data_IF_715373262276
#
_entry.id   IF_715373262276
#
_cell.length_a   1.000
_cell.length_b   1.000
_cell.length_c   1.000
_cell.angle_alpha   90.00
_cell.angle_beta   90.00
_cell.angle_gamma   90.00
#
_symmetry.space_group_name_H-M   'P 1'
#
loop_
_entity.id
_entity.type
_entity.pdbx_description
1 polymer ?
#
# COMPACT_ATOMS: atom_id res chain seq x y z
N UNK A 1 8.94 -55.15 26.07
CA UNK A 1 9.23 -53.90 25.26
C UNK A 1 8.83 -53.15 24.81
N UNK A 2 9.02 -51.74 25.16
CA UNK A 2 7.70 -51.00 24.95
C UNK A 2 8.24 -50.22 23.79
N UNK A 3 7.46 -50.13 23.02
CA UNK A 3 8.28 -48.93 21.53
C UNK A 3 7.39 -47.63 21.81
N UNK A 4 8.50 -46.95 22.25
CA UNK A 4 8.67 -45.34 22.33
C UNK A 4 8.23 -44.82 21.27
N UNK A 5 6.99 -44.52 20.84
CA UNK A 5 6.27 -43.75 20.43
C UNK A 5 6.66 -42.60 19.56
N UNK A 6 7.85 -42.81 19.15
CA UNK A 6 8.44 -41.20 17.97
C UNK A 6 7.04 -39.92 17.82
N UNK A 7 7.35 -38.71 17.89
CA UNK A 7 6.08 -38.20 18.00
C UNK A 7 6.91 -37.78 16.49
N UNK A 8 5.99 -37.71 15.24
CA UNK A 8 6.39 -37.51 14.13
C UNK A 8 6.41 -35.95 14.31
N UNK A 9 7.45 -35.47 13.58
CA UNK A 9 7.90 -34.37 13.37
C UNK A 9 7.31 -33.51 12.18
N UNK A 10 6.61 -32.75 12.98
CA UNK A 10 5.61 -31.44 13.13
C UNK A 10 6.00 -31.19 11.16
N UNK A 11 5.16 -31.25 10.09
CA UNK A 11 5.66 -30.28 8.89
C UNK A 11 5.73 -28.97 9.25
N UNK A 12 6.82 -28.57 9.15
CA UNK A 12 7.00 -27.16 8.87
C UNK A 12 6.18 -26.56 7.66
N UNK A 13 5.41 -25.82 7.91
CA UNK A 13 4.03 -25.25 7.16
C UNK A 13 4.70 -24.55 5.61
N UNK A 14 4.27 -24.39 4.50
CA UNK A 14 5.26 -23.60 3.17
C UNK A 14 4.90 -22.53 3.41
N UNK A 15 4.51 -21.60 4.69
CA UNK A 15 4.22 -20.00 5.19
C UNK A 15 5.38 -19.95 6.14
N UNK A 16 6.62 -19.35 6.12
CA UNK A 16 7.08 -18.59 6.71
C UNK A 16 6.08 -17.72 7.66
N UNK A 17 6.42 -17.96 9.30
CA UNK A 17 5.57 -16.61 10.07
C UNK A 17 6.43 -15.77 10.40
N UNK A 18 7.60 -15.72 10.62
CA UNK A 18 8.86 -14.66 10.84
C UNK A 18 9.01 -14.12 9.94
N UNK A 19 8.97 -12.83 9.84
CA UNK A 19 9.39 -11.81 8.73
C UNK A 19 10.55 -11.92 7.86
N UNK A 20 11.57 -11.83 8.39
CA UNK A 20 12.29 -12.45 7.96
C UNK A 20 12.66 -13.95 6.94
N UNK A 21 11.95 -14.84 7.63
CA UNK A 21 11.89 -16.31 7.10
C UNK A 21 10.79 -16.05 5.59
N UNK A 22 9.64 -14.95 5.48
CA UNK A 22 9.12 -14.75 4.68
C UNK A 22 9.39 -14.32 3.24
N UNK A 23 10.09 -13.10 3.87
CA UNK A 23 11.07 -12.40 2.45
C UNK A 23 12.41 -12.15 1.97
N UNK A 24 12.46 -14.10 1.75
CA UNK A 24 13.91 -14.42 1.40
C UNK A 24 14.98 -13.97 0.59
N UNK A 25 14.29 -13.09 -0.35
CA UNK A 25 15.10 -12.40 -1.40
C UNK A 25 15.44 -11.45 -0.70
N UNK A 26 15.17 -11.03 0.69
CA UNK A 26 16.03 -9.88 1.58
C UNK A 26 17.35 -10.13 2.07
N UNK A 27 17.62 -11.50 1.85
CA UNK A 27 19.01 -12.32 2.40
C UNK A 27 19.68 -13.05 1.45
N UNK A 28 20.07 -12.76 0.13
CA UNK A 28 20.39 -13.41 -0.95
C UNK A 28 21.55 -14.50 -0.56
N UNK A 29 22.34 -13.72 0.16
CA UNK A 29 23.75 -14.52 0.99
C UNK A 29 22.93 -15.90 1.50
N UNK A 30 21.94 -16.33 2.10
CA UNK A 30 21.38 -17.40 3.20
C UNK A 30 20.43 -17.87 2.21
N UNK A 31 19.98 -17.20 1.62
CA UNK A 31 18.77 -18.07 0.62
C UNK A 31 18.52 -18.30 -0.83
N UNK A 32 19.64 -17.36 -2.00
CA UNK A 32 19.84 -17.20 -2.82
C UNK A 32 19.43 -18.77 -4.04
N UNK A 33 20.36 -19.72 -3.37
CA UNK A 33 19.85 -21.00 -4.17
C UNK A 33 18.67 -21.77 -4.03
N UNK A 34 18.04 -21.47 -2.97
CA UNK A 34 16.52 -21.74 -2.85
C UNK A 34 15.02 -20.72 -3.51
N UNK A 35 15.70 -19.49 -3.88
CA UNK A 35 14.98 -18.83 -4.17
C UNK A 35 14.96 -18.73 -5.61
N UNK A 36 16.15 -19.36 -6.43
CA UNK A 36 16.57 -19.34 -7.89
C UNK A 36 15.52 -20.94 -8.51
N UNK A 37 16.09 -22.35 -7.48
CA UNK A 37 14.97 -23.23 -7.39
C UNK A 37 13.85 -23.00 -8.05
N UNK A 38 13.09 -22.37 -6.86
CA UNK A 38 11.50 -21.82 -7.00
C UNK A 38 11.44 -21.12 -8.49
N UNK A 39 12.00 -19.95 -8.28
CA UNK A 39 12.11 -19.48 -10.01
C UNK A 39 11.89 -20.54 -11.16
N UNK A 40 13.13 -20.65 -10.86
CA UNK A 40 12.91 -22.47 -12.09
C UNK A 40 11.79 -23.37 -12.19
N UNK A 41 11.16 -23.60 -11.27
CA UNK A 41 10.18 -24.24 -11.31
C UNK A 41 9.10 -23.38 -11.79
N UNK A 42 9.33 -22.68 -12.03
CA UNK A 42 7.61 -21.31 -12.76
C UNK A 42 6.99 -21.54 -11.62
N UNK A 43 6.99 -21.52 -9.78
CA UNK A 43 6.75 -21.20 -8.61
C UNK A 43 7.17 -19.53 -7.99
N UNK A 44 6.39 -18.69 -7.66
CA UNK A 44 7.23 -17.23 -7.01
C UNK A 44 7.19 -18.23 -6.01
N UNK A 45 8.82 -17.50 -5.24
CA UNK A 45 9.10 -17.61 -3.54
C UNK A 45 8.36 -17.06 -2.68
N UNK A 46 7.93 -17.78 -1.65
CA UNK A 46 6.74 -17.48 -0.31
C UNK A 46 7.25 -16.24 0.33
N UNK A 47 7.14 -14.93 -0.19
CA UNK A 47 7.29 -13.70 0.42
C UNK A 47 7.67 -12.57 -1.03
N UNK A 48 8.01 -13.47 -2.39
CA UNK A 48 7.72 -12.45 -2.80
C UNK A 48 7.13 -11.36 -2.93
N UNK A 49 7.59 -10.25 -3.41
CA UNK A 49 6.53 -8.84 -3.43
C UNK A 49 6.11 -9.10 -5.15
N UNK A 50 4.88 -9.67 -5.80
CA UNK A 50 4.68 -9.56 -6.87
C UNK A 50 3.99 -8.04 -7.05
N UNK A 51 4.03 -6.90 -7.75
CA UNK A 51 3.26 -5.95 -8.12
C UNK A 51 2.20 -6.54 -8.92
N UNK A 52 1.15 -6.10 -8.49
CA UNK A 52 -0.40 -6.51 -8.42
C UNK A 52 -0.83 -5.77 -10.00
N UNK A 53 -1.46 -6.31 -11.21
CA UNK A 53 -2.05 -6.25 -12.19
C UNK A 53 -1.02 -5.16 -13.25
N UNK A 54 -0.04 -6.04 -13.10
CA UNK A 54 1.17 -5.76 -14.04
C UNK A 54 0.95 -5.41 -15.63
N UNK A 55 0.18 -6.47 -16.04
CA UNK A 55 -0.16 -6.39 -17.61
C UNK A 55 -1.54 -5.50 -18.08
N UNK A 56 -2.34 -5.11 -17.20
CA UNK A 56 -3.15 -4.31 -17.16
C UNK A 56 -2.74 -2.98 -16.96
N UNK A 57 -1.61 -2.69 -16.30
CA UNK A 57 -1.10 -1.30 -16.01
C UNK A 57 -0.14 -0.96 -17.34
N UNK A 58 0.64 -1.75 -17.77
CA UNK A 58 0.64 -1.33 -18.82
C UNK A 58 0.00 -1.78 -19.92
N UNK A 59 -0.97 -2.12 -20.13
CA UNK A 59 -1.52 -2.32 -21.53
C UNK A 59 -2.21 -0.90 -21.72
N UNK A 60 -2.29 -0.21 -20.29
CA UNK A 60 -2.90 1.06 -20.18
C UNK A 60 -2.51 2.20 -20.76
N UNK A 61 -1.10 1.73 -19.82
CA UNK A 61 -0.15 3.24 -19.84
C UNK A 61 0.57 2.98 -21.42
N UNK A 62 0.58 2.11 -22.00
CA UNK A 62 1.08 2.11 -23.89
C UNK A 62 2.61 2.84 -23.36
N UNK A 63 3.40 2.11 -22.74
CA UNK A 63 4.63 2.95 -22.63
C UNK A 63 5.47 2.37 -24.03
N UNK A 64 6.15 3.42 -24.39
CA UNK A 64 7.13 3.28 -26.24
C UNK A 64 8.58 3.47 -24.91
N UNK A 65 9.35 3.20 -25.92
CA UNK A 65 10.99 3.33 -25.91
C UNK A 65 10.58 5.15 -26.58
N UNK A 66 11.71 5.77 -25.69
CA UNK A 66 11.85 6.97 -25.77
C UNK A 66 10.76 8.01 -24.87
N UNK A 67 10.05 7.28 -24.33
CA UNK A 67 8.79 7.80 -23.35
C UNK A 67 9.51 8.40 -21.93
N UNK A 68 8.79 9.66 -21.37
CA UNK A 68 9.38 10.50 -19.90
C UNK A 68 8.10 9.61 -19.29
N UNK A 69 8.20 8.93 -18.06
CA UNK A 69 7.09 8.38 -16.85
C UNK A 69 7.27 9.34 -15.87
N UNK A 70 6.45 8.98 -14.85
CA UNK A 70 6.06 9.14 -13.51
C UNK A 70 5.52 8.20 -12.66
N UNK A 71 6.09 7.21 -11.84
CA UNK A 71 5.98 6.26 -10.82
C UNK A 71 5.83 7.23 -9.42
N UNK A 72 4.61 7.15 -8.88
CA UNK A 72 4.28 7.81 -7.96
C UNK A 72 4.85 7.90 -6.54
N UNK A 73 4.44 5.81 -6.28
CA UNK A 73 4.50 5.31 -5.47
C UNK A 73 5.29 3.73 -5.85
N UNK A 74 7.12 4.45 -5.71
CA UNK A 74 7.90 3.54 -6.08
C UNK A 74 8.04 2.18 -4.84
N UNK A 75 7.49 2.22 -4.16
CA UNK A 75 7.64 0.99 -3.01
C UNK A 75 8.98 0.50 -3.38
N UNK A 76 8.60 -1.52 -3.28
CA UNK A 76 9.30 -1.66 -3.72
C UNK A 76 10.17 -1.80 -4.97
N UNK A 77 9.90 -1.67 -6.26
CA UNK A 77 9.99 -1.29 -7.64
C UNK A 77 9.77 -1.83 -8.27
N UNK A 78 8.75 -2.53 -7.64
CA UNK A 78 7.86 -4.08 -8.81
C UNK A 78 7.34 -3.64 -10.26
N UNK A 79 6.83 -2.08 -10.39
CA UNK A 79 6.20 -1.53 -11.01
C UNK A 79 6.63 -1.00 -11.96
N UNK A 80 8.12 0.24 -11.23
CA UNK A 80 8.92 0.95 -11.55
C UNK A 80 10.35 -0.13 -12.57
N UNK A 81 10.12 -0.97 -12.23
CA UNK A 81 10.92 -1.92 -12.98
C UNK A 81 10.72 -2.52 -14.82
N UNK A 82 8.77 -2.69 -14.16
CA UNK A 82 8.15 -2.96 -15.41
C UNK A 82 8.09 -2.02 -16.32
N UNK A 83 7.98 -1.06 -15.90
CA UNK A 83 7.65 0.47 -16.57
C UNK A 83 9.39 0.45 -17.52
N UNK A 84 10.41 0.51 -16.48
CA UNK A 84 11.51 0.45 -16.98
C UNK A 84 11.84 -0.17 -18.46
N UNK A 85 11.47 -1.34 -17.96
CA UNK A 85 11.53 -2.93 -19.28
C UNK A 85 10.55 -2.63 -20.10
N UNK A 86 9.95 -1.59 -20.53
CA UNK A 86 9.38 -0.80 -21.58
C UNK A 86 9.61 -0.12 -22.22
N UNK A 87 10.99 0.90 -21.55
CA UNK A 87 11.42 1.82 -21.76
C UNK A 87 12.64 1.68 -22.82
N UNK A 88 13.09 0.42 -22.55
CA UNK A 88 13.99 -0.73 -23.28
C UNK A 88 15.24 0.13 -23.41
N UNK A 89 15.51 0.97 -21.96
CA UNK A 89 17.10 1.76 -22.26
C UNK A 89 16.84 3.07 -22.63
N UNK A 90 15.75 3.25 -23.20
CA UNK A 90 15.73 4.40 -23.87
C UNK A 90 14.39 5.76 -23.23
N UNK A 91 14.35 7.15 -23.13
CA UNK A 91 13.32 7.93 -22.19
C UNK A 91 14.20 8.08 -20.88
N UNK A 92 13.09 8.32 -19.88
CA UNK A 92 13.49 8.79 -18.47
C UNK A 92 12.47 8.17 -17.76
N UNK A 93 12.58 7.46 -16.65
CA UNK A 93 11.34 7.47 -15.55
C UNK A 93 11.97 7.87 -14.00
N UNK A 94 10.74 8.66 -13.94
CA UNK A 94 10.99 9.78 -12.57
C UNK A 94 9.99 8.91 -11.93
N UNK A 95 10.10 8.12 -10.15
CA UNK A 95 9.93 7.64 -9.16
C UNK A 95 10.44 8.52 -7.82
N UNK A 96 8.93 8.50 -7.09
CA UNK A 96 9.41 8.91 -5.67
C UNK A 96 8.43 8.09 -4.88
N UNK A 97 8.74 7.93 -3.46
CA UNK A 97 8.30 7.18 -2.01
C UNK A 97 8.37 8.32 -0.99
N UNK A 98 7.61 8.58 0.16
CA UNK A 98 7.65 9.02 1.23
C UNK A 98 8.81 7.97 2.40
N UNK A 99 8.66 6.91 2.11
CA UNK A 99 9.26 6.31 2.53
C UNK A 99 10.94 6.19 2.53
N UNK A 100 12.03 6.71 3.33
CA UNK A 100 12.76 6.76 3.29
C UNK A 100 13.51 5.40 3.68
N UNK A 101 13.08 4.60 4.12
CA UNK A 101 14.09 3.23 4.48
C UNK A 101 13.67 1.89 3.00
N UNK A 102 12.34 2.14 2.48
CA UNK A 102 12.53 1.61 1.21
C UNK A 102 12.87 1.93 -0.27
N UNK A 103 12.82 3.42 0.42
CA UNK A 103 13.24 4.04 -1.26
C UNK A 103 14.86 3.77 -1.63
N UNK A 104 15.30 3.95 -0.30
CA UNK A 104 17.18 3.78 -0.45
C UNK A 104 17.19 2.00 -0.63
N UNK A 105 16.38 1.16 -0.39
CA UNK A 105 16.95 0.02 -0.47
C UNK A 105 16.23 -0.60 -2.27
N UNK A 106 15.31 -0.06 -2.61
CA UNK A 106 14.46 -0.16 -3.49
C UNK A 106 16.05 0.77 -4.72
N UNK A 107 16.39 1.89 -4.36
CA UNK A 107 16.85 2.31 -4.78
C UNK A 107 18.64 1.48 -5.71
N UNK A 108 19.40 0.64 -4.47
CA UNK A 108 20.14 0.09 -4.91
C UNK A 108 19.60 -1.33 -5.65
N UNK A 109 18.47 -1.72 -5.01
CA UNK A 109 17.56 -2.98 -6.33
C UNK A 109 18.09 -2.83 -7.49
N UNK A 110 17.55 -1.66 -8.67
CA UNK A 110 17.41 -1.32 -9.47
C UNK A 110 18.66 -0.74 -10.11
N UNK A 111 19.57 -0.13 -9.28
CA UNK A 111 21.04 0.12 -9.98
C UNK A 111 21.77 -1.26 -9.61
N UNK A 112 21.52 -2.04 -9.23
CA UNK A 112 22.58 -3.25 -9.13
C UNK A 112 21.25 -4.06 -10.55
N UNK A 113 20.46 -3.65 -10.52
CA UNK A 113 19.47 -4.37 -11.80
C UNK A 113 20.29 -3.69 -13.20
N UNK A 114 20.74 -2.52 -13.20
CA UNK A 114 21.34 -1.40 -14.57
C UNK A 114 20.53 -0.66 -14.47
N UNK A 115 19.79 -0.44 -13.63
CA UNK A 115 18.92 0.91 -13.90
C UNK A 115 19.54 2.42 -13.30
N UNK A 116 20.41 2.87 -13.90
CA UNK A 116 20.85 4.09 -13.37
C UNK A 116 20.39 5.41 -13.54
N UNK A 117 21.43 6.46 -13.12
CA UNK A 117 21.05 7.69 -12.94
C UNK A 117 20.53 8.00 -14.34
N UNK A 118 20.86 7.81 -15.56
CA UNK A 118 20.59 7.93 -17.10
C UNK A 118 19.14 7.75 -17.67
N UNK A 119 18.62 6.90 -16.81
CA UNK A 119 17.24 6.87 -17.32
C UNK A 119 16.20 6.33 -15.36
N UNK A 120 16.70 6.44 -14.72
CA UNK A 120 16.07 6.36 -13.57
C UNK A 120 16.36 7.79 -12.24
N UNK A 121 15.59 8.69 -12.39
CA UNK A 121 15.58 9.10 -11.05
C UNK A 121 14.83 9.05 -9.77
N UNK A 122 15.39 8.97 -9.12
CA UNK A 122 14.52 8.32 -7.35
C UNK A 122 14.52 9.50 -7.04
N UNK A 123 13.54 10.20 -6.46
CA UNK A 123 13.10 11.19 -4.97
C UNK A 123 12.37 10.99 -3.63
N UNK A 124 13.19 10.77 -2.88
CA UNK A 124 12.41 11.23 -1.31
C UNK A 124 10.94 12.40 -1.15
N UNK A 125 10.01 12.28 -1.68
CA UNK A 125 8.97 13.35 -2.22
C UNK A 125 7.68 12.38 -1.98
N UNK A 126 6.70 13.84 -1.38
CA UNK A 126 4.85 13.14 -1.76
C UNK A 126 4.92 13.73 -3.05
N UNK A 127 4.17 12.30 -3.10
CA UNK A 127 3.31 12.40 -4.59
C UNK A 127 2.11 13.66 -5.06
N UNK A 128 1.96 14.57 -3.57
CA UNK A 128 1.06 15.26 -3.94
C UNK A 128 2.29 16.61 -4.38
N UNK A 129 3.36 16.23 -4.47
CA UNK A 129 4.07 17.51 -5.02
C UNK A 129 4.88 17.28 -6.58
N UNK A 130 3.32 16.52 -7.25
CA UNK A 130 4.17 16.17 -8.51
C UNK A 130 4.38 16.93 -9.56
N UNK A 131 3.87 18.10 -9.69
CA UNK A 131 4.66 19.36 -10.08
C UNK A 131 6.13 19.43 -9.61
N UNK A 132 6.75 19.59 -9.05
CA UNK A 132 8.14 19.14 -8.49
C UNK A 132 9.29 18.23 -8.64
N UNK A 133 8.86 17.28 -9.32
CA UNK A 133 9.12 16.09 -9.40
C UNK A 133 10.16 16.33 -10.63
N UNK A 134 9.68 16.74 -11.38
CA UNK A 134 10.54 17.00 -12.53
C UNK A 134 10.12 18.41 -13.12
N UNK A 135 10.87 19.80 -12.85
CA UNK A 135 9.98 21.00 -13.22
C UNK A 135 10.20 20.92 -14.56
N UNK A 136 9.21 21.84 -15.04
CA UNK A 136 9.20 21.88 -16.42
C UNK A 136 9.33 21.10 -17.03
N UNK A 137 9.50 19.50 -17.25
CA UNK A 137 8.96 18.07 -17.68
C UNK A 137 7.65 17.49 -18.27
N UNK A 138 7.11 16.98 -18.54
CA UNK A 138 5.93 16.82 -18.59
C UNK A 138 5.48 15.10 -18.90
N UNK A 139 4.79 14.45 -18.25
CA UNK A 139 5.02 12.93 -18.29
C UNK A 139 4.31 12.24 -19.85
N UNK A 140 4.75 11.57 -20.13
CA UNK A 140 3.88 10.51 -21.34
C UNK A 140 2.84 10.01 -20.71
N UNK A 141 3.42 9.08 -19.46
CA UNK A 141 2.19 8.02 -18.70
C UNK A 141 2.75 8.42 -16.79
N UNK A 142 1.70 8.20 -16.16
CA UNK A 142 2.28 8.23 -14.89
C UNK A 142 0.75 7.18 -14.10
N UNK A 143 2.05 6.27 -13.19
CA UNK A 143 1.08 5.77 -11.99
C UNK A 143 1.26 5.88 -10.73
N UNK A 144 0.33 5.46 -9.99
CA UNK A 144 0.20 5.77 -8.61
C UNK A 144 -0.54 3.79 -8.18
N UNK A 145 0.29 3.46 -7.45
CA UNK A 145 0.08 2.46 -6.71
C UNK A 145 -0.35 2.36 -5.19
N UNK A 146 -1.55 3.56 -4.79
CA UNK A 146 -2.17 3.29 -3.60
C UNK A 146 -1.89 2.79 -2.54
N UNK A 147 -1.63 2.96 -0.76
CA UNK A 147 -1.83 2.39 0.09
C UNK A 147 -0.38 1.74 0.52
N UNK A 148 -0.01 0.79 1.17
CA UNK A 148 1.02 0.15 1.96
C UNK A 148 1.27 -1.20 1.22
N UNK A 149 2.53 -1.18 1.13
CA UNK A 149 3.39 -2.67 0.72
C UNK A 149 2.49 -3.90 1.59
N UNK A 150 3.31 -4.74 0.73
CA UNK A 150 3.40 -5.97 1.56
C UNK A 150 4.21 -6.06 2.83
N UNK A 151 5.42 -5.77 2.50
CA UNK A 151 6.86 -6.01 3.53
C UNK A 151 6.28 -4.34 4.96
N UNK A 152 5.56 -3.44 4.13
CA UNK A 152 5.59 -2.45 5.30
C UNK A 152 4.26 -3.44 6.36
N UNK A 153 3.37 -4.26 5.60
CA UNK A 153 1.86 -4.42 6.60
C UNK A 153 3.14 -5.75 7.24
N UNK A 154 3.68 -5.88 7.21
CA UNK A 154 4.20 -7.57 7.29
C UNK A 154 5.46 -6.94 8.73
N UNK A 155 5.72 -6.05 8.36
CA UNK A 155 6.51 -5.61 9.57
C UNK A 155 6.46 -4.58 11.01
N UNK A 156 6.34 -5.70 12.06
CA UNK A 156 5.87 -5.52 13.02
C UNK A 156 6.19 -4.18 13.62
N UNK A 157 7.41 -3.61 13.28
CA UNK A 157 8.03 -2.34 13.90
C UNK A 157 7.36 -0.79 13.15
N UNK A 158 6.60 -1.20 12.04
CA UNK A 158 6.24 -0.18 11.39
C UNK A 158 4.15 -0.10 11.93
N UNK A 159 3.54 -0.94 12.98
CA UNK A 159 2.48 -0.81 13.42
C UNK A 159 1.45 -1.18 11.71
N UNK A 160 1.36 -1.15 11.01
CA UNK A 160 0.68 -1.72 10.28
C UNK A 160 -0.17 -2.90 10.47
N UNK A 161 -0.17 -3.76 11.09
CA UNK A 161 -0.63 -4.82 11.55
C UNK A 161 -0.63 -5.08 13.20
N UNK A 162 -1.79 -5.88 13.14
CA UNK A 162 -2.56 -5.95 14.18
C UNK A 162 -2.18 -7.91 14.75
N UNK A 163 -1.91 -8.44 13.94
CA UNK A 163 -1.20 -9.98 14.06
C UNK A 163 -0.38 -10.44 14.80
N UNK A 164 0.71 -9.43 14.92
CA UNK A 164 2.14 -9.45 16.02
C UNK A 164 1.93 -7.84 16.87
N UNK A 165 2.65 -7.96 17.71
CA UNK A 165 2.30 -6.57 18.47
C UNK A 165 3.76 -6.01 18.31
N UNK A 166 3.41 -4.52 18.04
CA UNK A 166 4.79 -3.99 17.98
C UNK A 166 3.84 -2.32 18.20
N UNK A 167 4.79 -1.02 17.80
CA UNK A 167 4.31 0.08 18.01
C UNK A 167 3.13 0.33 17.24
N UNK A 168 2.18 1.32 18.01
CA UNK A 168 1.14 1.64 17.19
C UNK A 168 1.90 3.17 16.37
N UNK A 169 2.25 3.36 15.08
CA UNK A 169 3.01 4.28 14.33
C UNK A 169 2.33 4.34 13.55
N UNK A 170 1.85 3.78 12.44
CA UNK A 170 1.09 4.01 10.87
C UNK A 170 1.64 4.78 10.28
N UNK A 171 3.04 5.45 10.23
CA UNK A 171 3.36 6.57 9.41
C UNK A 171 4.13 5.85 8.41
N UNK A 172 3.71 6.09 7.26
CA UNK A 172 4.91 6.35 6.14
C UNK A 172 6.09 6.93 5.91
N UNK A 173 6.02 7.61 6.68
CA UNK A 173 7.50 8.31 6.89
C UNK A 173 7.42 8.43 8.19
N UNK A 174 8.29 7.50 8.99
CA UNK A 174 8.72 7.18 10.46
C UNK A 174 9.44 8.63 11.16
N UNK A 175 9.53 9.26 10.38
CA UNK A 175 11.49 10.34 10.75
C UNK A 175 10.13 11.38 10.47
N UNK A 176 8.95 11.85 10.19
CA UNK A 176 7.89 12.82 10.21
C UNK A 176 6.46 12.97 10.81
N UNK A 177 6.16 13.68 11.42
CA UNK A 177 4.67 13.62 11.90
C UNK A 177 4.20 13.09 12.98
N UNK A 178 3.21 12.87 13.88
CA UNK A 178 2.65 11.95 14.94
C UNK A 178 2.50 10.71 14.24
N UNK A 179 3.00 9.68 15.62
CA UNK A 179 2.63 8.42 15.44
C UNK A 179 0.98 8.44 15.52
N UNK A 180 0.25 7.15 15.14
CA UNK A 180 -0.94 6.68 15.45
C UNK A 180 -1.08 6.61 17.53
N UNK A 181 -0.62 6.62 17.76
CA UNK A 181 -0.40 6.56 19.45
C UNK A 181 -0.75 8.22 20.08
N UNK A 182 0.49 8.42 19.28
CA UNK A 182 0.21 10.04 19.72
C UNK A 182 -0.97 11.07 19.73
N UNK A 183 -1.29 10.38 17.70
CA UNK A 183 -2.70 11.08 17.49
C UNK A 183 -3.62 11.09 18.55
N UNK A 184 -4.27 9.06 18.62
CA UNK A 184 -5.19 8.69 19.75
C UNK A 184 -5.42 9.79 20.93
N UNK A 185 -4.25 10.24 21.26
CA UNK A 185 -4.08 11.22 22.53
C UNK A 185 -4.10 12.07 22.48
N UNK A 186 -4.34 12.97 21.62
CA UNK A 186 -4.78 14.27 20.91
C UNK A 186 -6.60 14.60 20.87
N UNK A 187 -6.74 13.18 20.20
CA UNK A 187 -8.24 13.15 19.60
C UNK A 187 -9.54 13.09 20.99
N UNK A 188 -10.59 14.10 20.83
CA UNK A 188 -11.48 13.04 21.64
C UNK A 188 -12.51 12.13 21.40
N UNK A 189 -13.69 12.17 21.96
CA UNK A 189 -14.50 11.05 21.54
C UNK A 189 -15.21 10.82 20.17
N UNK A 190 -15.81 11.99 19.93
CA UNK A 190 -16.55 12.86 18.77
C UNK A 190 -15.48 12.82 17.85
N UNK A 191 -14.27 13.73 17.63
CA UNK A 191 -13.40 13.48 16.77
C UNK A 191 -13.40 12.12 16.53
N UNK A 192 -12.75 11.05 16.87
CA UNK A 192 -12.03 10.13 16.96
C UNK A 192 -13.48 8.80 16.26
N UNK A 193 -14.42 9.44 16.70
CA UNK A 193 -15.51 8.38 16.03
C UNK A 193 -15.92 9.05 14.70
N UNK A 194 -15.60 9.85 14.27
CA UNK A 194 -15.70 10.63 13.33
C UNK A 194 -15.00 10.59 12.65
N UNK A 195 -13.68 10.71 13.01
CA UNK A 195 -12.42 10.23 11.98
C UNK A 195 -12.41 8.61 11.28
N UNK A 196 -13.15 7.77 12.64
CA UNK A 196 -13.50 6.21 12.13
C UNK A 196 -14.19 5.62 10.87
N UNK A 197 -15.73 6.78 10.92
CA UNK A 197 -16.60 6.86 10.10
C UNK A 197 -16.44 7.32 8.71
N UNK A 198 -15.41 8.33 8.81
CA UNK A 198 -15.21 9.34 7.67
C UNK A 198 -13.90 8.52 6.28
N UNK A 199 -13.33 8.00 7.38
CA UNK A 199 -11.82 7.28 6.67
C UNK A 199 -12.37 5.61 6.07
N UNK A 200 -13.14 4.72 6.83
CA UNK A 200 -13.04 3.67 6.72
C UNK A 200 -14.81 2.90 6.99
N UNK A 201 -15.99 3.88 7.03
CA UNK A 201 -16.77 3.48 7.18
C UNK A 201 -17.37 2.33 8.10
N UNK A 202 -16.49 2.83 9.63
CA UNK A 202 -16.77 1.70 10.35
C UNK A 202 -17.64 2.04 11.28
N UNK A 203 -18.70 0.90 11.46
CA UNK A 203 -20.32 0.84 12.01
C UNK A 203 -20.28 1.10 13.52
N UNK A 204 -19.24 0.72 13.72
CA UNK A 204 -19.46 0.63 15.55
C UNK A 204 -18.38 1.50 16.28
N UNK A 205 -17.84 2.67 15.06
CA UNK A 205 -17.40 4.15 15.33
C UNK A 205 -16.94 4.55 17.07
N UNK A 206 -18.55 4.82 17.02
CA UNK A 206 -18.70 5.22 18.47
C UNK A 206 -18.30 4.58 19.92
N UNK A 207 -18.78 3.21 19.91
CA UNK A 207 -18.54 2.67 20.76
C UNK A 207 -16.69 1.93 20.77
N UNK A 208 -15.92 2.01 19.57
CA UNK A 208 -14.41 2.03 19.99
C UNK A 208 -13.67 3.31 20.42
N UNK A 209 -14.31 4.43 19.78
CA UNK A 209 -13.77 6.08 20.39
C UNK A 209 -14.30 5.70 22.29
N UNK A 210 -14.99 5.48 22.17
CA UNK A 210 -15.73 5.32 23.68
C UNK A 210 -14.60 4.25 24.72
N UNK A 211 -14.47 3.42 23.88
CA UNK A 211 -13.44 2.09 24.33
C UNK A 211 -11.88 2.60 24.41
N UNK A 212 -11.68 3.49 24.01
CA UNK A 212 -10.54 3.86 23.57
C UNK A 212 -9.99 5.23 24.75
N UNK A 213 -11.50 6.03 24.66
CA UNK A 213 -11.40 7.26 25.86
C UNK A 213 -11.45 6.73 26.91
N UNK A 214 -12.02 5.50 27.19
CA UNK A 214 -12.19 5.35 28.87
C UNK A 214 -10.55 4.69 29.58
N UNK A 215 -9.85 4.07 28.61
CA UNK A 215 -8.64 3.99 28.66
C UNK A 215 -7.46 5.04 29.09
N UNK A 216 -7.44 6.29 28.28
CA UNK A 216 -6.99 7.62 28.77
C UNK A 216 -7.56 8.25 30.02
N UNK A 217 -8.94 7.88 30.15
CA UNK A 217 -9.52 8.41 31.29
C UNK A 217 -9.30 7.70 32.63
N UNK A 218 -8.59 6.32 32.82
CA UNK A 218 -8.18 5.91 33.77
C UNK A 218 -6.76 5.77 34.03
N UNK A 219 -6.02 6.71 33.31
CA UNK A 219 -4.69 6.81 33.35
C UNK A 219 -3.75 5.47 32.42
N UNK A 220 -4.20 4.88 31.30
CA UNK A 220 -3.65 3.98 31.03
C UNK A 220 -3.34 4.69 29.04
N UNK A 221 -2.70 3.78 28.21
CA UNK A 221 -2.09 4.24 27.10
C UNK A 221 -2.45 3.82 26.23
N UNK A 222 -2.50 3.73 24.59
CA UNK A 222 -2.61 2.97 23.97
C UNK A 222 -1.53 2.95 22.73
N UNK A 223 -0.18 2.34 23.07
CA UNK A 223 1.02 2.38 22.20
C UNK A 223 1.36 1.41 21.37
N UNK A 224 0.31 0.49 21.96
CA UNK A 224 0.78 -0.76 20.92
C UNK A 224 -0.21 -1.67 19.83
N UNK A 225 -0.01 -1.95 18.88
CA UNK A 225 -1.55 -2.67 17.87
C UNK A 225 -2.02 -3.99 18.37
N UNK A 226 -1.39 -4.39 19.45
CA UNK A 226 -2.16 -5.45 20.11
C UNK A 226 -3.20 -5.02 21.20
N UNK A 227 -2.47 -3.54 21.94
CA UNK A 227 -3.47 -3.03 23.17
C UNK A 227 -4.69 -2.26 22.10
N UNK A 228 -4.46 -2.01 20.83
CA UNK A 228 -5.39 -1.03 20.50
C UNK A 228 -7.02 -2.09 19.57
N UNK A 229 -5.96 -2.99 19.23
CA UNK A 229 -7.06 -4.38 18.71
C UNK A 229 -7.63 -5.38 20.22
N UNK A 230 -7.02 -5.20 21.16
CA UNK A 230 -8.07 -5.82 22.85
C UNK A 230 -8.96 -5.18 23.26
N UNK A 231 -8.67 -3.72 22.80
CA UNK A 231 -10.00 -2.55 22.89
C UNK A 231 -10.95 -2.68 22.26
N UNK A 232 -11.14 -3.09 21.30
CA UNK A 232 -11.69 -3.13 19.97
C UNK A 232 -12.41 -4.23 20.42
N UNK A 233 -11.87 -5.38 20.36
CA UNK A 233 -12.28 -6.64 20.77
C UNK A 233 -13.45 -6.39 22.33
N UNK A 234 -12.84 -5.76 23.26
CA UNK A 234 -13.90 -5.67 24.56
C UNK A 234 -15.25 -4.28 24.23
N UNK A 235 -14.78 -3.15 23.23
CA UNK A 235 -15.87 -3.07 22.75
C UNK A 235 -17.14 -3.29 21.90
N UNK A 236 -16.63 -4.43 21.28
CA UNK A 236 -17.49 -5.94 21.02
C UNK A 236 -18.13 -6.46 21.21
N UNK A 237 -17.88 -7.20 22.51
CA UNK A 237 -18.21 -8.16 23.64
C UNK A 237 -19.33 -8.43 23.29
N UNK A 238 -20.44 -7.45 23.08
CA UNK A 238 -21.75 -7.73 23.23
C UNK A 238 -22.24 -7.87 21.91
N UNK A 239 -21.43 -8.69 21.10
CA UNK A 239 -22.02 -9.50 19.78
C UNK A 239 -22.00 -10.81 20.08
N UNK A 240 -22.94 -11.85 19.48
CA UNK A 240 -23.32 -12.78 19.43
C UNK A 240 -22.04 -13.68 19.26
N UNK A 241 -21.81 -14.79 19.76
CA UNK A 241 -19.91 -15.28 19.46
C UNK A 241 -20.13 -15.89 17.91
N UNK A 242 -21.06 -16.41 17.23
CA UNK A 242 -20.89 -16.86 16.02
C UNK A 242 -20.47 -15.34 15.07
N UNK A 243 -20.67 -13.90 15.21
CA UNK A 243 -20.47 -13.18 14.62
C UNK A 243 -19.09 -12.26 15.06
N UNK A 244 -19.15 -12.23 15.99
CA UNK A 244 -17.62 -11.90 16.75
C UNK A 244 -16.89 -11.68 16.33
N UNK A 245 -16.10 -12.88 16.24
CA UNK A 245 -14.36 -13.18 15.58
C UNK A 245 -14.55 -12.26 14.59
N UNK A 246 -15.50 -12.25 13.16
CA UNK A 246 -15.05 -11.80 12.35
C UNK A 246 -15.08 -10.59 11.94
N UNK A 247 -16.59 -9.83 12.37
CA UNK A 247 -16.55 -8.41 12.81
C UNK A 247 -15.28 -7.86 13.62
N UNK A 248 -15.30 -8.46 14.50
CA UNK A 248 -14.09 -7.14 15.45
C UNK A 248 -12.73 -7.67 14.88
N UNK A 249 -12.71 -9.00 13.55
CA UNK A 249 -11.67 -9.02 12.76
C UNK A 249 -11.75 -7.75 11.90
N UNK A 250 -12.95 -7.47 11.04
CA UNK A 250 -13.37 -6.05 10.09
C UNK A 250 -13.11 -4.59 10.87
N UNK A 251 -13.67 -4.62 12.16
CA UNK A 251 -13.46 -3.50 12.99
C UNK A 251 -11.76 -2.91 13.48
N UNK A 252 -11.02 -3.79 13.28
CA UNK A 252 -9.58 -3.83 13.63
C UNK A 252 -8.91 -3.46 12.60
N UNK A 253 -9.38 -3.63 11.11
CA UNK A 253 -8.72 -3.69 9.98
C UNK A 253 -9.52 -1.99 9.84
N UNK A 254 -10.95 -1.79 9.60
CA UNK A 254 -10.98 -0.59 9.18
C UNK A 254 -10.59 0.54 10.63
N UNK A 255 -10.10 0.26 11.78
CA UNK A 255 -10.02 1.08 12.73
C UNK A 255 -8.13 1.51 12.37
N UNK A 256 -7.30 0.37 11.98
CA UNK A 256 -6.32 0.56 11.66
C UNK A 256 -5.97 1.42 10.04
N UNK A 257 -7.01 0.78 9.25
CA UNK A 257 -6.90 2.07 7.88
C UNK A 257 -7.78 3.28 8.52
N UNK A 258 -8.32 3.38 9.06
CA UNK A 258 -8.79 4.87 9.77
C UNK A 258 -7.93 5.92 10.08
N UNK A 259 -7.18 5.33 11.05
CA UNK A 259 -5.98 5.76 11.62
C UNK A 259 -4.60 6.12 10.37
N UNK A 260 -4.19 5.25 9.78
CA UNK A 260 -3.24 4.82 8.99
C UNK A 260 -3.58 6.32 7.79
N UNK A 261 -4.77 6.35 7.45
CA UNK A 261 -5.25 7.45 6.61
C UNK A 261 -5.08 8.67 7.18
N UNK A 262 -5.18 8.84 8.53
CA UNK A 262 -5.57 10.62 9.29
C UNK A 262 -3.75 10.42 9.15
N UNK A 263 -3.11 9.88 9.94
CA UNK A 263 -1.78 10.26 10.47
C UNK A 263 -0.87 10.50 9.36
N UNK A 264 -1.47 9.82 8.08
CA UNK A 264 -0.71 10.27 6.78
C UNK A 264 -1.00 11.21 5.68
N UNK A 265 -2.21 11.42 6.31
CA UNK A 265 -3.20 12.59 5.21
C UNK A 265 -3.66 12.07 3.89
N UNK A 266 -3.62 11.14 4.08
CA UNK A 266 -3.66 10.26 2.26
C UNK A 266 -4.69 11.03 1.66
N UNK A 267 -6.06 11.00 1.92
CA UNK A 267 -6.89 11.49 1.45
C UNK A 267 -6.39 13.20 0.86
N UNK A 268 -6.27 14.08 1.81
CA UNK A 268 -5.77 15.27 1.37
C UNK A 268 -4.87 15.06 -0.25
N UNK A 269 -3.50 14.61 0.43
CA UNK A 269 -2.30 13.76 -0.73
C UNK A 269 -3.17 13.62 -1.81
N UNK A 270 -3.61 12.37 -1.60
CA UNK A 270 -4.71 12.00 -3.10
C UNK A 270 -5.35 13.07 -3.93
N UNK A 271 -6.33 13.79 -2.88
CA UNK A 271 -6.68 14.83 -3.39
C UNK A 271 -5.87 16.14 -4.45
N UNK A 272 -4.38 16.86 -3.74
CA UNK A 272 -3.74 17.38 -3.87
C UNK A 272 -3.26 16.90 -5.53
N UNK A 273 -3.16 15.29 -5.62
CA UNK A 273 -2.25 14.57 -7.00
C UNK A 273 -3.14 15.16 -7.82
N UNK A 274 -4.48 14.41 -7.63
CA UNK A 274 -5.50 14.22 -8.67
C UNK A 274 -5.84 15.83 -9.19
N UNK A 275 -5.91 16.92 -8.35
CA UNK A 275 -6.11 17.98 -8.86
C UNK A 275 -4.28 19.10 -9.96
N UNK A 276 -3.38 18.16 -9.49
CA UNK A 276 -2.25 18.73 -10.39
C UNK A 276 -1.98 17.68 -11.67
N UNK A 277 -2.55 16.10 -11.01
CA UNK A 277 -1.93 15.42 -12.17
C UNK A 277 -1.80 15.45 -14.00
N UNK A 278 -3.38 16.26 -14.47
CA UNK A 278 -3.44 16.95 -15.58
C UNK A 278 -2.35 17.87 -16.16
N UNK A 279 -2.15 18.90 -15.20
CA UNK A 279 -0.85 19.49 -15.42
C UNK A 279 -0.01 19.57 -15.50
N UNK A 280 1.07 17.93 -15.30
CA UNK A 280 1.89 17.38 -15.63
C UNK A 280 2.01 16.31 -16.49
N UNK A 281 0.54 15.82 -17.13
CA UNK A 281 0.96 15.17 -18.34
C UNK A 281 0.99 15.68 -20.00
N UNK A 282 1.50 15.32 -20.58
CA UNK A 282 1.27 15.61 -22.26
C UNK A 282 -0.13 15.47 -22.58
N UNK A 283 0.13 16.06 -23.36
CA UNK A 283 -1.51 15.95 -24.48
C UNK A 283 -1.28 14.38 -24.92
N UNK A 284 -2.55 13.52 -24.41
CA UNK A 284 -2.36 12.05 -24.92
C UNK A 284 -1.63 11.21 -24.16
N UNK A 285 -0.70 11.93 -22.97
CA UNK A 285 -0.76 11.28 -21.62
C UNK A 285 -1.73 10.38 -20.67
N UNK A 286 -0.87 9.42 -20.47
CA UNK A 286 -2.00 8.56 -19.74
C UNK A 286 -1.64 8.13 -18.15
N UNK A 287 -2.59 8.28 -17.30
CA UNK A 287 -2.26 8.12 -15.79
C UNK A 287 -3.04 6.68 -15.36
N UNK A 288 -2.22 5.76 -14.77
CA UNK A 288 -3.12 4.44 -14.38
C UNK A 288 -3.15 4.63 -12.37
N UNK A 289 -4.13 4.43 -11.82
CA UNK A 289 -4.15 4.39 -10.37
C UNK A 289 -4.84 3.09 -10.03
N UNK A 290 -4.15 2.64 -9.25
CA UNK A 290 -4.78 1.34 -8.21
C UNK A 290 -5.12 1.88 -6.47
N UNK A 291 -5.86 1.41 -6.45
CA UNK A 291 -6.63 1.98 -4.99
C UNK A 291 -7.37 0.55 -4.58
N UNK A 292 -7.22 0.24 -3.51
CA UNK A 292 -7.54 -0.84 -2.27
C UNK A 292 -8.45 -0.42 -1.72
N UNK A 293 -8.88 0.51 -1.37
CA UNK A 293 -10.52 0.55 -0.82
C UNK A 293 -11.38 1.61 -1.21
N UNK A 294 -12.56 1.95 -0.61
CA UNK A 294 -13.43 2.23 -1.35
C UNK A 294 -13.33 3.94 -1.17
N UNK A 295 -12.84 4.65 -0.23
CA UNK A 295 -12.21 5.65 -0.49
C UNK A 295 -11.92 6.59 -1.16
N UNK A 296 -10.38 5.88 -1.51
CA UNK A 296 -9.66 6.02 -2.54
C UNK A 296 -10.07 6.12 -3.82
N UNK A 297 -11.30 4.88 -4.11
CA UNK A 297 -12.05 4.50 -5.52
C UNK A 297 -12.55 5.75 -5.45
N UNK A 298 -13.42 6.38 -4.55
CA UNK A 298 -14.51 7.22 -4.62
C UNK A 298 -13.97 8.57 -4.90
N UNK A 299 -12.52 8.94 -4.67
CA UNK A 299 -11.73 10.47 -4.77
C UNK A 299 -11.61 10.28 -6.48
N UNK A 300 -10.81 9.21 -6.76
CA UNK A 300 -10.18 8.85 -8.07
C UNK A 300 -11.46 9.35 -8.91
N UNK A 301 -12.77 8.22 -8.86
CA UNK A 301 -13.71 8.09 -9.65
C UNK A 301 -14.30 9.91 -9.70
N UNK A 302 -14.38 10.24 -8.97
CA UNK A 302 -14.91 11.43 -8.98
C UNK A 302 -13.82 12.80 -9.95
N UNK A 303 -12.70 12.64 -9.35
CA UNK A 303 -11.91 13.74 -10.10
C UNK A 303 -11.65 13.13 -11.63
N UNK A 304 -11.21 11.79 -11.99
CA UNK A 304 -11.48 11.70 -13.22
C UNK A 304 -12.85 11.77 -13.97
N UNK A 305 -13.75 11.31 -13.30
CA UNK A 305 -15.51 12.52 -13.79
C UNK A 305 -15.29 13.67 -14.03
N UNK A 306 -14.65 14.49 -13.19
CA UNK A 306 -14.63 15.66 -13.51
C UNK A 306 -13.92 16.18 -14.40
N UNK A 307 -12.73 15.98 -14.45
CA UNK A 307 -11.90 16.53 -15.63
C UNK A 307 -12.53 16.04 -16.81
N UNK A 308 -12.92 14.87 -17.30
CA UNK A 308 -13.72 14.35 -18.19
C UNK A 308 -14.86 15.30 -18.64
N UNK A 309 -15.57 15.99 -17.80
CA UNK A 309 -16.68 17.25 -18.48
C UNK A 309 -16.22 18.27 -18.49
N UNK A 310 -14.91 18.19 -18.20
CA UNK A 310 -14.44 19.87 -17.94
C UNK A 310 -13.62 19.79 -19.58
N UNK A 311 -13.50 18.80 -20.07
CA UNK A 311 -12.53 18.48 -21.11
C UNK A 311 -11.29 18.46 -20.76
N UNK A 312 -10.79 18.36 -19.56
CA UNK A 312 -9.22 17.96 -19.19
C UNK A 312 -8.81 16.46 -19.79
N UNK A 313 -9.56 15.74 -19.70
CA UNK A 313 -9.10 14.28 -20.05
C UNK A 313 -10.81 14.00 -21.16
N UNK A 314 -9.54 13.46 -22.29
CA UNK A 314 -10.52 12.48 -23.12
C UNK A 314 -11.02 12.05 -23.38
N UNK A 315 -10.84 10.42 -22.55
CA UNK A 315 -11.13 9.54 -21.82
C UNK A 315 -10.77 8.48 -20.48
N UNK A 316 -11.76 7.99 -19.89
CA UNK A 316 -11.27 7.82 -18.73
C UNK A 316 -11.99 6.29 -18.36
N UNK A 317 -11.33 5.51 -18.19
CA UNK A 317 -11.86 4.08 -17.02
C UNK A 317 -13.71 4.33 -16.89
N UNK A 318 -14.77 3.75 -17.47
CA UNK A 318 -15.94 3.93 -17.57
C UNK A 318 -16.39 2.96 -16.07
N UNK A 319 -15.72 1.67 -15.62
CA UNK A 319 -15.31 0.72 -14.96
C UNK A 319 -14.47 0.66 -14.80
N UNK A 320 -14.25 -0.34 -13.13
CA UNK A 320 -12.87 -0.49 -12.86
C UNK A 320 -12.72 -1.69 -13.12
N UNK A 321 -11.54 -1.84 -13.63
CA UNK A 321 -10.66 -2.95 -14.33
C UNK A 321 -9.97 -3.72 -12.59
N UNK A 322 -10.37 -4.75 -12.48
CA UNK A 322 -10.09 -6.16 -11.54
C UNK A 322 -9.21 -6.85 -11.80
N UNK A 323 -8.16 -7.04 -10.84
CA UNK A 323 -7.18 -8.58 -11.14
C UNK A 323 -7.88 -9.73 -11.39
N UNK A 324 -7.25 -10.87 -12.22
CA UNK A 324 -7.83 -11.83 -12.05
C UNK A 324 -7.93 -12.69 -11.26
N UNK A 325 -9.13 -13.57 -11.56
CA UNK A 325 -8.88 -14.69 -10.10
C UNK A 325 -7.95 -15.48 -10.04
N UNK A 326 -7.18 -15.43 -11.09
CA UNK A 326 -5.79 -16.95 -10.81
C UNK A 326 -4.90 -15.56 -9.91
N UNK A 327 -4.71 -13.86 -10.47
CA UNK A 327 -3.87 -13.27 -9.66
C UNK A 327 -4.53 -13.57 -7.89
N UNK A 328 -5.86 -12.87 -7.56
CA UNK A 328 -6.48 -13.08 -6.70
C UNK A 328 -6.28 -14.20 -5.79
N UNK A 329 -5.61 -15.78 -6.64
CA UNK A 329 -5.58 -16.80 -5.59
C UNK A 329 -4.30 -16.63 -5.28
N UNK A 330 -3.06 -16.36 -6.25
CA UNK A 330 -1.78 -16.38 -5.59
C UNK A 330 -1.51 -15.74 -4.56
N UNK A 331 -2.03 -13.92 -5.24
CA UNK A 331 -1.80 -12.85 -4.07
C UNK A 331 -3.29 -12.43 -3.75
N UNK A 332 -3.76 -13.12 -2.14
CA UNK A 332 -5.10 -12.58 -1.55
C UNK A 332 -5.12 -11.32 -1.43
N UNK A 333 -4.21 -10.28 -1.16
CA UNK A 333 -4.07 -9.13 -0.79
C UNK A 333 -4.29 -8.10 -2.58
N UNK A 334 -4.39 -8.77 -3.17
CA UNK A 334 -4.47 -8.07 -4.99
C UNK A 334 -6.48 -7.98 -4.74
N UNK A 335 -6.97 -8.87 -3.44
CA UNK A 335 -8.65 -8.73 -3.96
C UNK A 335 -9.38 -7.23 -4.14
N UNK A 336 -8.93 -6.61 -3.04
CA UNK A 336 -9.54 -5.53 -2.87
C UNK A 336 -8.70 -4.16 -4.47
N UNK A 337 -8.26 -4.63 -5.12
CA UNK A 337 -7.82 -3.65 -6.28
C UNK A 337 -8.78 -3.25 -6.83
N UNK A 338 -8.48 -1.77 -7.12
CA UNK A 338 -9.02 -1.15 -8.20
C UNK A 338 -8.70 -0.91 -8.88
N UNK A 339 -8.36 -0.84 -10.30
CA UNK A 339 -7.98 -0.02 -11.42
C UNK A 339 -8.26 1.16 -12.37
N UNK A 340 -8.18 1.90 -12.32
CA UNK A 340 -8.94 3.51 -12.84
C UNK A 340 -7.57 3.91 -13.52
N UNK A 341 -7.64 4.46 -15.10
CA UNK A 341 -7.01 5.19 -15.88
C UNK A 341 -7.61 6.24 -16.39
N UNK A 342 -7.01 7.20 -17.21
CA UNK A 342 -7.19 8.62 -17.92
C UNK A 342 -5.91 8.94 -18.72
N UNK A 343 -6.65 9.49 -19.88
CA UNK A 343 -6.26 10.28 -21.06
C UNK A 343 -6.35 11.38 -21.01
N UNK A 344 -5.14 12.47 -20.85
CA UNK A 344 -4.81 14.26 -21.23
C UNK A 344 -5.76 14.37 -22.41
N UNK A 345 -6.27 15.22 -22.52
CA UNK A 345 -6.60 15.86 -23.84
C UNK A 345 -5.81 15.92 -24.52
#
# INVERSE_FOLDING_TARGET
MEQEHKRRVRYKGTHPRAFREKYKELDPEKYGADVEKIIQSGKTPAGMHIPIMVNEILEVLDIQPGQVGYDATLGYGGHTRKMLEKLEGQGHLYATDVDPIESEKTRARLEAAGYGPDILTIRRMNFAQVDQVAPGEKFDFVLADLGVSSMQIDDPERGFTFKYDGPLDLRLDPTSGVSAAERLRELDEEELAAMLVENADEPYAGRIAKAVMRVYQRGGSVDTTKQLASIIEGALSFLPPAERKETVKKSCQRTFQALRIDVNSEFEVLYAFLDKLPTVLKPGGRAAILTFHSGEDRLVKKAFKQHLREGVYSEISEDVTRPSAEECFRNPRAKSTKLRWAVRT
#
